data_IF_596280994473
#
_entry.id   IF_596280994473
#
_cell.length_a   1.000
_cell.length_b   1.000
_cell.length_c   1.000
_cell.angle_alpha   90.00
_cell.angle_beta   90.00
_cell.angle_gamma   90.00
#
_symmetry.space_group_name_H-M   'P 1'
#
loop_
_entity.id
_entity.type
_entity.pdbx_description
1 polymer ?
#
# COMPACT_ATOMS: atom_id res chain seq x y z
N UNK A 1 -18.93 21.55 13.97
CA UNK A 1 -19.96 22.17 14.09
C UNK A 1 -20.17 23.83 13.26
N UNK A 2 -20.34 23.87 11.81
CA UNK A 2 -20.34 25.41 11.23
C UNK A 2 -21.67 24.99 10.68
N UNK A 3 -23.28 25.25 11.30
CA UNK A 3 -24.22 25.41 10.44
C UNK A 3 -24.17 26.85 9.69
N UNK A 4 -24.23 26.82 8.45
CA UNK A 4 -24.70 27.46 7.04
C UNK A 4 -25.96 27.76 7.09
N UNK A 5 -26.18 28.56 7.66
CA UNK A 5 -28.29 28.86 7.67
C UNK A 5 -28.11 30.36 6.21
N UNK A 6 -29.10 29.95 5.36
CA UNK A 6 -29.68 31.00 4.67
C UNK A 6 -29.54 30.35 3.08
N UNK A 7 -30.89 30.01 2.53
CA UNK A 7 -31.24 30.11 1.20
C UNK A 7 -30.36 30.49 0.24
N UNK A 8 -29.59 29.26 -0.50
CA UNK A 8 -29.28 29.02 -2.01
C UNK A 8 -29.48 27.65 -1.66
N UNK A 9 -30.52 27.14 -3.12
CA UNK A 9 -30.41 25.63 -3.43
C UNK A 9 -29.14 24.99 -3.44
N UNK A 10 -28.47 24.41 -2.78
CA UNK A 10 -26.99 23.96 -2.70
C UNK A 10 -27.21 22.89 -3.35
N UNK A 11 -26.64 22.69 -4.24
CA UNK A 11 -26.61 20.96 -5.20
C UNK A 11 -26.08 20.35 -4.51
N UNK A 12 -27.23 19.07 -4.08
CA UNK A 12 -26.59 18.02 -3.11
C UNK A 12 -26.72 17.00 -3.95
N UNK A 13 -25.22 16.47 -4.43
CA UNK A 13 -25.25 15.00 -5.07
C UNK A 13 -25.01 14.15 -4.14
N UNK A 14 -25.39 13.34 -3.47
CA UNK A 14 -25.58 12.51 -2.61
C UNK A 14 -24.75 10.97 -3.17
N UNK A 15 -24.54 11.10 -4.15
CA UNK A 15 -24.04 9.63 -5.02
C UNK A 15 -22.35 9.84 -5.37
N UNK A 16 -22.05 11.33 -5.47
CA UNK A 16 -21.02 11.85 -5.58
C UNK A 16 -19.65 11.64 -3.68
N UNK A 17 -21.01 12.14 -2.94
CA UNK A 17 -20.55 12.51 -1.77
C UNK A 17 -20.28 11.26 -1.21
N UNK A 18 -20.74 9.70 -1.78
CA UNK A 18 -20.71 8.25 -1.45
C UNK A 18 -19.64 7.89 -1.85
N UNK A 19 -19.25 8.13 -2.95
CA UNK A 19 -18.25 8.01 -3.88
C UNK A 19 -16.42 8.50 -3.48
N UNK A 20 -16.70 9.79 -2.66
CA UNK A 20 -15.67 10.80 -2.13
C UNK A 20 -16.01 9.63 -0.85
N UNK A 21 -16.77 9.39 -0.07
CA UNK A 21 -16.74 8.48 1.40
C UNK A 21 -15.90 7.39 1.12
N UNK A 22 -16.18 6.20 0.02
CA UNK A 22 -15.68 5.49 -0.52
C UNK A 22 -13.95 5.49 -0.68
N UNK A 23 -13.89 6.63 -1.54
CA UNK A 23 -12.53 6.79 -1.66
C UNK A 23 -11.43 7.39 -0.49
N UNK A 24 -11.99 8.13 0.34
CA UNK A 24 -11.55 8.23 1.69
C UNK A 24 -11.21 7.22 2.67
N UNK A 25 -12.16 6.00 2.66
CA UNK A 25 -11.99 5.12 3.22
C UNK A 25 -10.66 4.00 2.68
N UNK A 26 -10.88 3.93 1.40
CA UNK A 26 -10.12 3.26 0.59
C UNK A 26 -8.55 3.99 0.73
N UNK A 27 -8.52 5.11 0.88
CA UNK A 27 -7.22 5.64 1.27
C UNK A 27 -6.41 5.38 2.69
N UNK A 28 -7.04 5.16 3.57
CA UNK A 28 -7.09 5.02 4.90
C UNK A 28 -6.85 3.71 5.07
N UNK A 29 -7.45 3.09 4.70
CA UNK A 29 -7.29 1.13 4.64
C UNK A 29 -5.79 1.16 3.94
N UNK A 30 -5.57 1.32 2.57
CA UNK A 30 -4.29 1.64 1.97
C UNK A 30 -3.50 1.81 2.56
N UNK A 31 -3.42 2.96 3.30
CA UNK A 31 -2.04 3.59 4.22
C UNK A 31 -2.35 2.71 5.26
N UNK A 32 -2.86 2.45 5.78
CA UNK A 32 -2.52 1.62 7.44
C UNK A 32 -1.95 0.30 6.79
N UNK A 33 -2.28 -0.98 6.03
CA UNK A 33 -2.01 -1.68 5.10
C UNK A 33 -0.29 -1.30 4.72
N UNK A 34 0.16 -0.60 4.40
CA UNK A 34 1.33 -0.30 3.48
C UNK A 34 1.90 -0.01 4.58
N UNK A 35 2.02 0.84 5.88
CA UNK A 35 2.49 0.97 7.16
C UNK A 35 2.75 -0.02 7.83
N UNK A 36 2.19 -1.43 7.92
CA UNK A 36 2.27 -2.50 8.26
C UNK A 36 3.17 -3.37 7.74
N UNK A 37 2.95 -3.41 6.28
CA UNK A 37 3.55 -4.03 5.53
C UNK A 37 5.27 -3.26 5.76
N UNK A 38 5.57 -2.17 5.77
CA UNK A 38 6.46 -1.46 5.80
C UNK A 38 7.35 -1.69 7.33
N UNK A 39 6.72 -2.03 8.29
CA UNK A 39 7.22 -1.94 9.64
C UNK A 39 7.35 -3.84 9.72
N UNK A 40 6.60 -4.93 9.15
CA UNK A 40 6.91 -6.15 8.88
C UNK A 40 8.54 -6.49 7.85
N UNK A 41 8.20 -5.77 6.86
CA UNK A 41 9.61 -5.86 6.24
C UNK A 41 11.15 -5.07 6.86
N UNK A 42 10.92 -4.00 8.04
CA UNK A 42 11.51 -4.25 8.90
C UNK A 42 11.65 -4.76 9.62
N UNK A 43 11.18 -5.25 10.73
CA UNK A 43 11.15 -5.86 11.86
C UNK A 43 11.91 -7.72 10.94
N UNK A 44 11.78 -8.32 9.87
CA UNK A 44 11.79 -8.82 9.20
C UNK A 44 13.97 -8.74 8.62
N UNK A 45 13.80 -7.75 7.94
CA UNK A 45 15.19 -7.08 8.28
C UNK A 45 16.01 -7.52 9.74
N UNK A 46 15.76 -7.06 10.34
CA UNK A 46 16.42 -7.47 11.79
C UNK A 46 16.45 -8.62 12.09
N UNK A 47 15.38 -9.52 12.05
CA UNK A 47 15.56 -11.13 11.85
C UNK A 47 16.69 -11.48 11.51
N UNK A 48 16.62 -11.09 10.22
CA UNK A 48 17.51 -11.46 9.16
C UNK A 48 19.14 -11.34 9.80
N UNK A 49 19.53 -9.52 10.18
CA UNK A 49 20.52 -9.77 10.51
C UNK A 49 21.07 -10.58 11.60
N UNK A 50 20.31 -10.43 12.88
CA UNK A 50 19.87 -11.82 13.67
C UNK A 50 20.74 -13.23 13.48
N UNK A 51 19.63 -13.71 13.26
CA UNK A 51 20.16 -15.14 12.30
C UNK A 51 21.67 -15.34 12.03
N UNK A 52 21.66 -13.97 11.23
CA UNK A 52 23.42 -14.27 10.28
C UNK A 52 24.40 -14.22 11.44
N UNK A 53 24.17 -13.00 12.59
CA UNK A 53 25.23 -12.61 13.55
C UNK A 53 25.05 -13.99 14.68
N UNK A 54 24.26 -14.74 14.60
CA UNK A 54 24.26 -16.48 15.13
C UNK A 54 24.22 -17.42 14.81
N UNK A 55 24.28 -17.59 13.16
CA UNK A 55 25.26 -18.39 12.67
C UNK A 55 26.68 -18.36 12.39
N UNK A 56 27.37 -16.87 12.44
CA UNK A 56 28.55 -16.55 12.32
C UNK A 56 29.11 -16.68 13.50
N UNK A 57 28.63 -16.62 14.82
CA UNK A 57 28.85 -17.31 15.97
C UNK A 57 28.97 -18.26 16.04
N UNK A 58 27.78 -19.30 15.80
CA UNK A 58 28.05 -20.85 15.80
C UNK A 58 29.32 -21.21 14.65
N UNK A 59 29.77 -21.19 13.55
CA UNK A 59 30.59 -21.36 13.03
C UNK A 59 31.63 -20.79 13.18
N UNK A 60 32.14 -19.66 14.38
CA UNK A 60 33.16 -19.65 15.15
C UNK A 60 33.67 -20.76 16.48
N UNK A 61 32.66 -20.95 16.77
CA UNK A 61 32.32 -21.96 17.86
C UNK A 61 33.30 -23.21 17.42
N UNK A 62 32.34 -23.63 16.08
CA UNK A 62 32.67 -24.94 15.47
C UNK A 62 34.07 -24.99 14.73
N UNK A 63 34.54 -25.62 15.26
CA UNK A 63 36.28 -25.87 14.76
C UNK A 63 35.73 -26.70 13.44
N UNK A 64 37.07 -25.76 12.58
CA UNK A 64 37.35 -26.22 11.56
C UNK A 64 37.65 -27.95 10.72
N UNK A 65 38.16 -28.67 11.81
CA UNK A 65 39.19 -29.72 11.90
C UNK A 65 37.71 -30.49 12.15
N UNK A 66 36.53 -30.36 12.77
CA UNK A 66 35.43 -30.96 12.92
C UNK A 66 35.01 -31.02 11.79
N UNK A 67 33.92 -32.59 11.25
CA UNK A 67 33.95 -33.05 10.48
C UNK A 67 32.18 -32.48 9.90
N UNK A 68 31.85 -32.15 8.97
CA UNK A 68 30.78 -31.36 8.34
C UNK A 68 30.50 -29.93 8.55
N UNK A 69 32.33 -29.39 8.84
CA UNK A 69 32.29 -27.75 8.94
C UNK A 69 31.72 -27.44 7.77
N UNK A 70 32.04 -27.55 6.00
CA UNK A 70 32.13 -27.24 5.19
C UNK A 70 30.53 -27.13 5.01
N UNK A 71 30.13 -28.07 5.31
CA UNK A 71 28.64 -28.41 4.96
C UNK A 71 27.51 -27.53 6.00
N UNK A 72 28.12 -27.02 7.00
CA UNK A 72 27.80 -26.18 8.21
C UNK A 72 27.95 -25.00 7.31
N UNK A 73 28.91 -24.60 6.99
CA UNK A 73 29.25 -23.26 6.36
C UNK A 73 28.19 -22.98 5.11
N UNK A 74 28.04 -24.08 4.42
CA UNK A 74 26.59 -24.34 3.05
C UNK A 74 25.77 -23.81 3.46
N UNK A 75 24.83 -24.09 4.68
CA UNK A 75 23.98 -24.28 5.20
C UNK A 75 23.51 -22.85 5.38
N UNK A 76 24.61 -21.90 6.19
CA UNK A 76 24.22 -20.81 6.68
C UNK A 76 24.36 -20.01 5.55
N UNK A 77 25.09 -19.89 4.66
CA UNK A 77 25.44 -18.83 3.45
C UNK A 77 23.77 -19.67 2.01
N UNK A 78 23.00 -20.83 2.20
CA UNK A 78 21.81 -21.02 1.79
C UNK A 78 20.91 -20.30 2.79
N UNK A 79 20.67 -20.25 3.76
CA UNK A 79 20.05 -19.30 4.99
C UNK A 79 20.10 -18.23 4.61
N UNK A 80 21.09 -17.79 4.22
CA UNK A 80 21.39 -15.97 4.43
C UNK A 80 20.85 -15.54 2.69
N UNK A 81 21.32 -16.87 1.85
CA UNK A 81 20.65 -16.46 0.42
C UNK A 81 18.90 -16.39 0.48
N UNK A 82 18.48 -17.05 1.49
CA UNK A 82 16.84 -17.57 0.98
C UNK A 82 16.45 -16.08 2.31
N UNK A 83 17.16 -15.42 3.08
CA UNK A 83 16.33 -14.68 3.86
C UNK A 83 16.41 -12.88 3.15
N UNK A 84 17.84 -13.21 2.56
CA UNK A 84 17.87 -11.90 1.42
C UNK A 84 16.63 -11.97 0.43
N UNK A 85 16.78 -12.94 -0.04
CA UNK A 85 15.06 -13.08 -1.71
C UNK A 85 14.02 -12.44 -0.65
N UNK A 86 13.53 -13.04 0.92
CA UNK A 86 12.36 -12.76 0.93
C UNK A 86 12.42 -11.42 1.28
N UNK A 87 13.16 -10.68 1.78
CA UNK A 87 13.42 -9.44 1.71
C UNK A 87 13.14 -8.80 0.74
N UNK A 88 13.96 -8.91 -0.49
CA UNK A 88 14.02 -8.33 -1.75
C UNK A 88 12.53 -8.77 -2.33
N UNK A 89 12.24 -9.64 -2.01
CA UNK A 89 10.62 -10.23 -2.86
C UNK A 89 9.59 -9.58 -2.26
N UNK A 90 9.45 -9.19 -0.56
CA UNK A 90 8.55 -8.71 -0.04
C UNK A 90 8.90 -7.08 -0.54
N UNK A 91 9.96 -6.58 -0.37
CA UNK A 91 9.93 -5.05 -0.86
C UNK A 91 9.38 -4.59 -2.57
N UNK A 92 10.10 -5.19 -3.36
CA UNK A 92 9.61 -5.75 -4.72
C UNK A 92 8.07 -5.88 -5.02
N UNK A 93 7.85 -7.11 -4.71
CA UNK A 93 6.53 -7.20 -4.75
C UNK A 93 5.44 -7.26 -3.80
N UNK A 94 5.47 -6.70 -3.15
CA UNK A 94 4.32 -6.07 -1.84
C UNK A 94 4.39 -4.83 -1.56
N UNK A 95 5.62 -4.11 -1.07
CA UNK A 95 5.92 -2.49 -0.09
C UNK A 95 5.87 -1.84 -1.12
N UNK A 96 6.24 -2.18 -2.35
CA UNK A 96 6.61 -1.02 -3.80
C UNK A 96 5.07 -1.07 -4.46
N UNK A 97 4.44 -2.13 -4.77
CA UNK A 97 3.02 -1.73 -5.05
C UNK A 97 1.53 -1.33 -4.53
N UNK A 98 2.19 -1.40 -2.94
CA UNK A 98 1.85 -0.27 -2.10
C UNK A 98 1.63 1.30 -2.43
N UNK A 99 3.11 1.13 -2.07
CA UNK A 99 3.90 2.82 -2.48
C UNK A 99 3.20 3.29 -3.98
N UNK A 100 2.81 2.72 -5.10
CA UNK A 100 2.11 2.87 -6.03
C UNK A 100 1.07 3.39 -6.37
N UNK A 101 0.12 2.15 -5.62
CA UNK A 101 -0.99 2.65 -5.52
C UNK A 101 -1.56 3.72 -4.81
N UNK A 102 -0.64 4.32 -3.25
CA UNK A 102 -1.03 5.17 -2.64
C UNK A 102 -0.45 6.79 -3.41
N UNK A 103 0.67 6.52 -4.14
CA UNK A 103 0.82 7.89 -5.08
C UNK A 103 -0.69 8.55 -5.51
N UNK A 104 -1.05 7.13 -6.26
CA UNK A 104 -2.45 8.11 -7.12
C UNK A 104 -3.49 9.07 -6.49
N UNK A 105 -3.76 8.83 -4.61
CA UNK A 105 -4.68 9.50 -4.27
C UNK A 105 -4.41 10.96 -4.22
N UNK A 106 -3.25 11.55 -3.88
CA UNK A 106 -3.36 12.96 -3.51
C UNK A 106 -3.55 13.79 -5.01
N UNK A 107 -3.72 13.29 -5.97
CA UNK A 107 -4.14 13.89 -7.16
C UNK A 107 -5.40 13.68 -7.07
N UNK A 108 -6.05 12.84 -7.12
CA UNK A 108 -7.79 12.43 -7.03
C UNK A 108 -7.94 13.39 -5.96
N UNK A 109 -7.52 13.68 -4.53
CA UNK A 109 -7.87 14.85 -3.57
C UNK A 109 -7.47 15.90 -4.12
N UNK A 110 -6.91 16.57 -4.94
CA UNK A 110 -6.44 17.68 -5.21
C UNK A 110 -7.70 18.12 -6.19
N UNK A 111 -7.85 16.94 -7.50
CA UNK A 111 -9.47 17.35 -8.24
C UNK A 111 -10.69 16.98 -7.74
N UNK A 112 -11.22 16.71 -6.31
CA UNK A 112 -12.01 16.93 -5.71
C UNK A 112 -12.52 18.14 -5.06
N UNK A 113 -11.16 18.72 -4.59
CA UNK A 113 -11.02 19.79 -3.91
C UNK A 113 -11.28 21.22 -4.62
N UNK A 114 -11.07 20.83 -5.96
CA UNK A 114 -11.33 21.73 -6.97
C UNK A 114 -12.35 21.44 -7.61
N UNK A 115 -13.12 20.65 -7.66
CA UNK A 115 -14.72 20.53 -7.69
C UNK A 115 -15.82 20.97 -7.54
N UNK A 116 -15.05 20.75 -5.85
CA UNK A 116 -16.12 21.88 -4.65
C UNK A 116 -15.83 23.55 -4.53
N UNK A 117 -14.70 23.45 -5.06
CA UNK A 117 -14.60 25.12 -5.46
C UNK A 117 -15.38 25.36 -6.73
N UNK A 118 -15.61 24.55 -7.42
CA UNK A 118 -16.08 24.79 -8.90
C UNK A 118 -17.57 25.09 -8.67
N UNK A 119 -17.90 23.72 -8.13
CA UNK A 119 -19.50 23.92 -7.55
C UNK A 119 -19.87 25.42 -7.23
N UNK A 120 -18.94 25.77 -5.95
CA UNK A 120 -19.36 26.98 -5.28
C UNK A 120 -19.53 28.03 -6.47
N UNK A 121 -18.27 28.23 -7.39
CA UNK A 121 -18.36 29.26 -8.27
C UNK A 121 -19.63 29.45 -8.98
N UNK A 122 -19.75 28.26 -9.86
CA UNK A 122 -21.14 27.96 -10.60
C UNK A 122 -22.57 28.14 -10.01
N UNK A 123 -22.80 27.90 -8.48
CA UNK A 123 -23.93 27.70 -7.96
C UNK A 123 -23.82 29.72 -7.62
N UNK A 124 -22.73 30.48 -7.41
CA UNK A 124 -22.90 31.86 -7.15
C UNK A 124 -23.29 33.05 -8.74
N UNK A 125 -22.82 31.74 -9.73
CA UNK A 125 -22.90 32.45 -11.24
C UNK A 125 -24.21 32.55 -11.21
N UNK A 126 -25.09 31.23 -10.95
CA UNK A 126 -26.34 31.08 -11.18
C UNK A 126 -27.70 32.19 -10.22
N UNK A 127 -27.08 32.04 -9.32
CA UNK A 127 -27.29 33.07 -8.18
C UNK A 127 -27.69 34.23 -8.72
N UNK A 128 -26.29 34.79 -8.95
CA UNK A 128 -26.13 36.31 -9.56
C UNK A 128 -27.20 36.65 -10.43
N UNK A 129 -27.47 35.76 -11.73
CA UNK A 129 -28.14 35.64 -12.77
C UNK A 129 -29.90 35.85 -12.34
N UNK A 130 -29.80 34.90 -11.56
CA UNK A 130 -31.60 34.61 -10.94
C UNK A 130 -31.78 36.39 -10.17
N UNK A 131 -30.99 36.42 -9.61
CA UNK A 131 -31.38 38.07 -8.64
C UNK A 131 -31.31 38.96 -9.63
N UNK A 132 -30.36 38.89 -10.76
CA UNK A 132 -30.73 40.30 -12.00
C UNK A 132 -31.39 40.20 -12.63
N UNK A 133 -32.06 38.64 -12.48
CA UNK A 133 -33.35 38.75 -14.28
C UNK A 133 -34.63 39.13 -13.42
N UNK A 134 -34.55 38.49 -11.68
CA UNK A 134 -35.83 39.40 -10.96
C UNK A 134 -36.08 40.38 -10.87
N UNK A 135 -35.19 41.09 -10.89
CA UNK A 135 -35.10 42.97 -10.62
C UNK A 135 -34.98 43.23 -11.71
N UNK A 136 -35.14 42.48 -13.20
CA UNK A 136 -35.32 43.32 -14.39
C UNK A 136 -34.22 44.27 -14.44
N UNK A 137 -32.75 43.75 -14.51
CA UNK A 137 -31.83 44.13 -15.01
C UNK A 137 -31.83 44.11 -16.37
N UNK A 138 -30.92 45.64 -17.02
CA UNK A 138 -30.54 45.73 -18.62
C UNK A 138 -30.50 44.38 -19.36
N UNK A 139 -30.54 44.41 -20.35
CA UNK A 139 -30.61 43.14 -21.21
C UNK A 139 -28.58 42.87 -22.06
N UNK A 140 -28.05 43.89 -22.27
CA UNK A 140 -26.60 43.47 -21.67
C UNK A 140 -25.98 43.34 -20.61
N UNK A 141 -26.65 43.30 -19.57
CA UNK A 141 -26.09 42.65 -18.05
C UNK A 141 -26.75 41.70 -18.24
N UNK A 142 -27.75 41.25 -18.23
CA UNK A 142 -28.37 39.89 -18.26
C UNK A 142 -27.08 38.92 -19.33
N UNK A 143 -26.79 38.95 -20.39
CA UNK A 143 -26.06 38.47 -21.52
C UNK A 143 -24.83 38.10 -20.64
N UNK A 144 -24.28 39.09 -20.82
CA UNK A 144 -22.97 39.00 -19.87
C UNK A 144 -23.48 37.72 -18.82
N UNK A 145 -24.32 37.79 -17.32
CA UNK A 145 -24.03 36.77 -16.40
C UNK A 145 -24.25 35.49 -17.46
N UNK A 146 -25.05 35.52 -17.86
CA UNK A 146 -25.42 34.14 -18.76
C UNK A 146 -24.02 33.46 -19.40
N UNK A 147 -23.62 34.50 -19.80
CA UNK A 147 -22.08 33.95 -20.28
C UNK A 147 -21.23 33.29 -19.46
N UNK A 148 -21.16 34.31 -17.97
CA UNK A 148 -20.46 33.77 -16.92
C UNK A 148 -20.98 32.64 -16.20
N UNK A 149 -22.45 32.13 -16.31
CA UNK A 149 -23.19 31.11 -15.92
C UNK A 149 -22.76 29.76 -16.77
N UNK A 150 -22.65 30.14 -17.84
CA UNK A 150 -22.89 29.09 -18.77
C UNK A 150 -20.71 28.71 -18.85
N UNK A 151 -19.85 29.48 -18.71
CA UNK A 151 -18.49 28.86 -18.12
C UNK A 151 -18.16 28.50 -17.28
N UNK A 152 -19.13 29.11 -16.09
CA UNK A 152 -18.64 28.22 -14.42
C UNK A 152 -19.02 26.80 -14.73
N UNK A 153 -20.54 26.35 -15.28
CA UNK A 153 -21.17 25.64 -15.73
C UNK A 153 -20.33 24.30 -16.14
N UNK A 154 -20.00 24.80 -17.30
CA UNK A 154 -19.02 23.96 -18.35
C UNK A 154 -17.68 23.53 -17.46
N UNK A 155 -17.27 24.54 -16.83
CA UNK A 155 -15.88 24.02 -15.88
C UNK A 155 -16.34 22.87 -14.76
N UNK A 156 -17.37 23.36 -14.36
CA UNK A 156 -18.12 22.38 -13.00
C UNK A 156 -18.26 20.90 -13.70
N UNK A 157 -18.79 20.55 -14.58
CA UNK A 157 -19.58 19.80 -15.46
C UNK A 157 -18.37 18.87 -15.96
N UNK A 158 -17.51 19.74 -16.21
CA UNK A 158 -16.37 18.97 -16.99
C UNK A 158 -15.71 17.94 -15.63
N UNK A 159 -14.94 18.60 -14.53
CA UNK A 159 -14.65 18.13 -13.77
C UNK A 159 -15.68 16.62 -12.66
N UNK A 160 -16.80 17.19 -12.63
CA UNK A 160 -18.25 16.57 -12.22
C UNK A 160 -17.75 15.15 -12.51
N UNK A 161 -18.17 15.55 -14.16
CA UNK A 161 -18.48 13.96 -15.23
C UNK A 161 -17.09 13.17 -15.20
N UNK A 162 -16.18 13.69 -15.14
CA UNK A 162 -14.45 12.83 -15.23
C UNK A 162 -14.80 12.07 -13.84
N UNK A 163 -14.60 12.70 -12.31
CA UNK A 163 -14.54 12.07 -11.22
C UNK A 163 -15.67 11.15 -10.82
N UNK A 164 -17.03 11.24 -11.45
CA UNK A 164 -18.14 10.71 -11.80
C UNK A 164 -17.52 9.03 -11.25
N UNK A 165 -16.79 9.54 -13.25
CA UNK A 165 -16.57 8.06 -13.19
C UNK A 165 -15.08 7.57 -12.92
N UNK A 166 -14.26 8.28 -12.65
CA UNK A 166 -12.80 7.82 -11.96
C UNK A 166 -12.82 7.36 -10.18
N UNK A 167 -13.55 8.01 -9.69
CA UNK A 167 -13.92 7.47 -8.37
C UNK A 167 -14.58 5.88 -8.15
N UNK A 168 -15.41 5.57 -8.63
CA UNK A 168 -16.21 4.02 -8.94
C UNK A 168 -15.13 3.50 -9.35
N UNK A 169 -14.11 3.82 -10.65
CA UNK A 169 -13.24 2.55 -11.17
C UNK A 169 -12.26 2.90 -10.51
N UNK A 170 -11.49 3.37 -9.38
CA UNK A 170 -10.17 2.96 -8.62
C UNK A 170 -10.87 2.88 -7.51
N UNK A 171 -12.16 2.61 -6.92
CA UNK A 171 -12.35 1.89 -5.98
C UNK A 171 -12.69 0.41 -5.84
N UNK A 172 -13.36 -0.13 -7.47
CA UNK A 172 -13.36 -1.51 -7.82
C UNK A 172 -12.27 -1.70 -8.00
N UNK A 173 -11.32 -1.09 -8.42
CA UNK A 173 -9.75 -1.74 -8.58
C UNK A 173 -9.03 -2.34 -7.45
N UNK A 174 -9.37 -2.00 -6.56
CA UNK A 174 -9.16 -2.16 -5.09
C UNK A 174 -9.51 -3.69 -4.62
N UNK A 175 -9.92 -3.99 -5.11
CA UNK A 175 -10.38 -5.49 -4.87
C UNK A 175 -9.01 -6.47 -5.64
N UNK A 176 -8.66 -6.41 -6.66
CA UNK A 176 -7.75 -7.02 -8.48
C UNK A 176 -6.37 -6.64 -7.26
N UNK A 177 -6.28 -5.32 -6.67
CA UNK A 177 -5.07 -4.71 -6.31
C UNK A 177 -4.97 -5.49 -5.15
N UNK A 178 -5.50 -5.67 -3.96
CA UNK A 178 -5.25 -6.51 -2.87
C UNK A 178 -5.27 -8.20 -3.02
N UNK A 179 -6.13 -8.94 -4.14
CA UNK A 179 -5.81 -9.97 -4.44
C UNK A 179 -4.26 -10.19 -4.54
N UNK A 180 -4.02 -9.62 -5.77
CA UNK A 180 -2.87 -9.79 -6.38
C UNK A 180 -1.51 -9.46 -5.78
N UNK A 181 -1.35 -8.65 -5.21
CA UNK A 181 -0.44 -8.18 -3.67
C UNK A 181 -0.40 -8.62 -2.15
N UNK A 182 -1.68 -9.27 -2.14
CA UNK A 182 -1.58 -10.60 -0.96
C UNK A 182 -1.10 -12.03 -1.58
N UNK A 183 -1.17 -12.74 -2.76
CA UNK A 183 -0.89 -13.42 -3.56
C UNK A 183 0.34 -13.91 -3.58
N UNK A 184 1.08 -12.41 -3.89
CA UNK A 184 2.42 -12.44 -4.09
C UNK A 184 3.24 -12.52 -2.69
N UNK A 185 2.34 -11.95 -1.70
CA UNK A 185 2.79 -11.86 -0.04
C UNK A 185 2.86 -13.43 0.13
N UNK A 186 1.71 -13.81 0.35
CA UNK A 186 1.42 -15.41 0.60
C UNK A 186 2.23 -16.39 -0.22
N UNK A 187 2.76 -16.12 -1.36
CA UNK A 187 3.42 -17.43 -2.74
C UNK A 187 5.22 -17.07 -1.59
N UNK A 188 5.65 -15.81 -1.96
CA UNK A 188 6.63 -15.49 -0.84
C UNK A 188 7.16 -16.20 0.08
N UNK A 189 6.18 -16.08 1.28
CA UNK A 189 6.33 -16.81 2.38
C UNK A 189 6.34 -18.18 2.38
N UNK A 190 5.41 -18.79 1.55
CA UNK A 190 5.44 -20.39 1.62
C UNK A 190 6.57 -20.89 0.86
N UNK A 191 6.93 -20.25 -0.19
CA UNK A 191 8.34 -20.49 -1.15
C UNK A 191 9.45 -20.82 0.27
N UNK A 192 9.65 -19.13 0.66
CA UNK A 192 10.75 -19.23 2.05
C UNK A 192 11.03 -20.18 3.22
N UNK A 193 9.28 -20.58 3.73
CA UNK A 193 8.97 -21.42 5.15
C UNK A 193 9.71 -22.87 4.52
N UNK A 194 9.23 -23.46 3.04
CA UNK A 194 9.31 -24.22 2.07
C UNK A 194 11.22 -24.35 2.40
N UNK A 195 11.52 -23.73 1.44
CA UNK A 195 13.10 -23.78 1.76
C UNK A 195 13.69 -23.58 2.70
N UNK A 196 13.98 -23.24 3.75
CA UNK A 196 14.28 -22.87 4.94
C UNK A 196 14.28 -23.72 5.21
N UNK A 197 13.16 -24.78 5.81
CA UNK A 197 13.04 -25.89 6.22
C UNK A 197 13.29 -26.98 6.00
N UNK A 198 13.95 -27.00 4.63
CA UNK A 198 15.04 -28.16 3.95
C UNK A 198 16.24 -27.58 4.31
N UNK A 199 16.92 -26.77 4.14
CA UNK A 199 18.19 -26.26 4.44
C UNK A 199 18.34 -26.50 6.41
N UNK A 200 17.22 -26.44 6.86
CA UNK A 200 17.35 -26.70 8.26
C UNK A 200 17.32 -28.37 8.55
N UNK A 201 16.76 -29.33 7.91
CA UNK A 201 16.47 -30.51 8.40
C UNK A 201 17.73 -30.86 7.27
N UNK A 202 18.20 -30.57 6.42
CA UNK A 202 19.64 -31.00 5.60
C UNK A 202 20.56 -31.12 7.15
N UNK A 203 20.88 -30.36 7.85
CA UNK A 203 21.71 -29.75 9.04
C UNK A 203 21.52 -31.26 10.16
N UNK A 204 20.55 -31.57 10.72
CA UNK A 204 20.00 -32.63 11.60
C UNK A 204 20.71 -34.07 10.57
N UNK A 205 19.88 -34.27 9.60
CA UNK A 205 20.32 -35.32 8.75
C UNK A 205 21.62 -35.83 8.81
N UNK A 206 22.38 -34.70 8.11
CA UNK A 206 24.00 -35.22 8.37
C UNK A 206 24.76 -35.15 9.63
N UNK A 207 24.01 -34.63 10.27
CA UNK A 207 24.76 -34.48 11.89
C UNK A 207 24.96 -36.59 12.00
N UNK A 208 23.22 -36.74 11.82
CA UNK A 208 23.27 -38.12 12.08
C UNK A 208 24.04 -39.16 11.49
N UNK A 209 24.49 -38.67 10.54
CA UNK A 209 24.75 -40.46 9.32
C UNK A 209 26.70 -40.05 9.87
N UNK A 210 26.88 -38.88 10.39
CA UNK A 210 28.34 -39.16 10.81
C UNK A 210 29.05 -39.97 11.78
N UNK A 211 28.60 -41.24 12.01
CA UNK A 211 28.12 -42.22 13.27
C UNK A 211 29.84 -42.68 14.02
N UNK A 212 30.33 -41.83 13.80
CA UNK A 212 31.71 -42.13 14.45
C UNK A 212 32.13 -41.12 15.97
N UNK A 213 31.81 -41.14 16.97
CA UNK A 213 32.30 -40.32 18.15
C UNK A 213 32.49 -39.04 18.04
N UNK A 214 31.44 -38.63 17.27
CA UNK A 214 30.98 -36.80 17.69
C UNK A 214 30.74 -36.55 19.00
N UNK A 215 31.91 -35.65 19.11
CA UNK A 215 31.87 -34.99 20.67
C UNK A 215 30.32 -34.64 21.16
N UNK A 216 29.62 -34.46 22.13
CA UNK A 216 28.64 -34.14 23.02
C UNK A 216 28.34 -33.11 22.62
N UNK A 217 29.33 -32.21 22.53
CA UNK A 217 28.68 -30.88 21.88
C UNK A 217 27.97 -30.37 20.92
N UNK A 218 27.97 -31.31 20.01
CA UNK A 218 27.79 -31.11 18.71
C UNK A 218 25.84 -31.17 18.71
N UNK A 219 25.45 -32.12 19.65
CA UNK A 219 24.19 -32.41 19.82
C UNK A 219 23.48 -31.24 20.46
N UNK A 220 24.03 -30.38 21.62
CA UNK A 220 23.24 -29.37 21.72
C UNK A 220 23.18 -27.80 21.27
N UNK A 221 23.94 -28.18 19.97
CA UNK A 221 23.64 -26.79 19.19
C UNK A 221 22.34 -26.72 18.44
N UNK A 222 21.85 -27.97 18.03
CA UNK A 222 21.09 -28.70 17.06
C UNK A 222 20.00 -28.10 18.19
N UNK A 223 19.91 -27.91 19.13
CA UNK A 223 18.29 -27.64 20.10
C UNK A 223 17.69 -26.66 20.28
N UNK A 224 18.85 -25.72 19.54
CA UNK A 224 18.84 -24.07 19.41
C UNK A 224 17.97 -23.71 18.02
N UNK A 225 17.88 -24.78 17.11
CA UNK A 225 17.19 -24.28 15.90
C UNK A 225 15.78 -25.39 15.18
#
# INVERSE_FOLDING_TARGET
VLQKLGKADETRDESFDEHVNNFNKQQAEVHKLHKEFKQYLSCLKDMKTAASNLNEAISEVYDGEWGGYSELVSVFEDSKTLWNNLALRLSEEVVSPFAIYQSQFPEFKSRIAKRGRKLIDYDACRHNLDVSTKRKADDRKISQLEEEEMVSKKIYDELNTQLSNELPAIYDSRVAFYVSTLQSYFATQIEFNKNITKVRCSVEIKCNQNGTTINKPVQLLLLFF
#
